data_IF_239766704757
#
_entry.id   IF_239766704757
#
_cell.length_a   1.000
_cell.length_b   1.000
_cell.length_c   1.000
_cell.angle_alpha   90.00
_cell.angle_beta   90.00
_cell.angle_gamma   90.00
#
_symmetry.space_group_name_H-M   'P 1'
#
loop_
_entity.id
_entity.type
_entity.pdbx_description
1 polymer ?
#
# COMPACT_ATOMS: atom_id res chain seq x y z
N UNK A 1 -5.90 -22.25 -12.03
CA UNK A 1 -5.09 -20.66 -12.62
C UNK A 1 -5.50 -20.47 -10.92
N UNK A 2 -4.55 -19.11 -10.73
CA UNK A 2 -4.68 -18.49 -9.49
C UNK A 2 -5.78 -17.77 -9.36
N UNK A 3 -6.08 -18.47 -7.51
CA UNK A 3 -7.37 -18.29 -7.28
C UNK A 3 -8.81 -19.08 -7.68
N UNK A 4 -8.28 -20.25 -7.91
CA UNK A 4 -9.43 -21.39 -8.85
C UNK A 4 -9.59 -22.49 -7.61
N UNK A 5 -10.77 -23.39 -7.46
CA UNK A 5 -10.98 -24.14 -6.41
C UNK A 5 -11.46 -25.25 -6.98
N UNK A 6 -11.51 -26.63 -6.37
CA UNK A 6 -12.64 -27.86 -6.58
C UNK A 6 -13.09 -28.04 -5.35
N UNK A 7 -14.00 -28.55 -5.42
CA UNK A 7 -14.98 -29.29 -3.79
C UNK A 7 -15.27 -30.78 -4.39
N UNK A 8 -15.03 -31.53 -3.36
CA UNK A 8 -16.16 -32.83 -3.76
C UNK A 8 -17.27 -33.08 -2.47
N UNK A 9 -18.24 -33.14 -2.71
CA UNK A 9 -19.75 -33.40 -1.56
C UNK A 9 -19.54 -34.61 -1.31
N UNK A 10 -18.78 -35.18 -0.37
CA UNK A 10 -18.39 -36.85 -0.67
C UNK A 10 -20.07 -37.68 0.31
N UNK A 11 -20.87 -36.62 0.37
CA UNK A 11 -22.47 -37.71 0.72
C UNK A 11 -23.05 -37.84 -1.09
N UNK A 12 -23.24 -36.82 -1.42
CA UNK A 12 -23.76 -36.80 -2.85
C UNK A 12 -22.98 -37.38 -3.65
N UNK A 13 -21.73 -37.70 -3.75
CA UNK A 13 -20.60 -37.49 -4.61
C UNK A 13 -20.25 -36.65 -5.50
N UNK A 14 -21.03 -35.37 -5.46
CA UNK A 14 -20.81 -34.36 -6.33
C UNK A 14 -19.67 -33.50 -6.76
N UNK A 15 -18.93 -33.59 -7.64
CA UNK A 15 -17.87 -33.18 -7.75
C UNK A 15 -17.99 -31.56 -8.63
N UNK A 16 -17.77 -30.39 -8.09
CA UNK A 16 -18.18 -28.80 -7.96
C UNK A 16 -16.73 -28.41 -8.61
N UNK A 17 -16.91 -27.54 -10.06
CA UNK A 17 -15.66 -26.80 -10.48
C UNK A 17 -15.85 -25.17 -9.59
N UNK A 18 -14.83 -24.45 -9.85
CA UNK A 18 -14.93 -23.53 -9.35
C UNK A 18 -15.61 -22.06 -9.75
N UNK A 19 -16.32 -22.55 -10.74
CA UNK A 19 -17.66 -21.43 -11.07
C UNK A 19 -18.71 -21.94 -10.74
N UNK A 20 -19.01 -22.83 -10.48
CA UNK A 20 -19.83 -23.17 -9.52
C UNK A 20 -20.08 -23.29 -7.80
N UNK A 21 -19.00 -23.14 -7.32
CA UNK A 21 -18.75 -23.21 -5.92
C UNK A 21 -18.24 -21.24 -5.96
N UNK A 22 -18.01 -20.75 -6.41
CA UNK A 22 -17.98 -19.10 -6.16
C UNK A 22 -19.31 -18.74 -5.87
N UNK A 23 -20.51 -18.71 -6.87
CA UNK A 23 -21.77 -18.58 -7.20
C UNK A 23 -22.45 -19.19 -5.74
N UNK A 24 -22.69 -20.04 -5.92
CA UNK A 24 -23.05 -20.79 -4.36
C UNK A 24 -23.05 -20.24 -3.07
N UNK A 25 -21.51 -19.56 -2.85
CA UNK A 25 -20.83 -19.17 -1.83
C UNK A 25 -21.51 -17.79 -1.84
N UNK A 26 -21.25 -17.18 -2.64
CA UNK A 26 -21.73 -15.98 -2.97
C UNK A 26 -23.16 -15.43 -2.88
N UNK A 27 -24.15 -16.54 -3.32
CA UNK A 27 -25.60 -16.88 -3.00
C UNK A 27 -25.98 -16.19 -1.73
N UNK A 28 -25.29 -17.29 -0.78
CA UNK A 28 -25.72 -16.96 0.61
C UNK A 28 -26.15 -15.41 1.35
N UNK A 29 -25.67 -14.90 0.77
CA UNK A 29 -26.45 -13.19 1.14
C UNK A 29 -25.94 -12.22 0.03
N UNK A 30 -27.03 -11.05 0.23
CA UNK A 30 -26.31 -9.90 -0.88
C UNK A 30 -25.34 -9.26 -0.49
N UNK A 31 -24.31 -9.34 -0.25
CA UNK A 31 -23.19 -9.06 -0.34
C UNK A 31 -23.58 -7.73 -1.13
N UNK A 32 -24.24 -7.17 -1.97
CA UNK A 32 -23.91 -6.06 -2.61
C UNK A 32 -25.22 -4.82 -2.51
N UNK A 33 -26.20 -5.20 -1.44
CA UNK A 33 -27.19 -4.61 -0.75
C UNK A 33 -26.39 -4.03 0.53
N UNK A 34 -25.60 -5.45 0.75
CA UNK A 34 -24.68 -4.67 2.20
C UNK A 34 -24.05 -3.77 1.92
N UNK A 35 -22.64 -3.93 1.15
CA UNK A 35 -21.92 -3.05 0.58
C UNK A 35 -22.70 -1.60 0.36
N UNK A 36 -23.89 -1.33 -0.36
CA UNK A 36 -24.97 -0.36 -0.26
C UNK A 36 -24.89 -0.10 0.16
N UNK A 37 -25.52 -0.15 1.74
CA UNK A 37 -25.66 0.38 2.73
C UNK A 37 -24.65 0.82 3.83
N UNK A 38 -23.46 -0.06 3.91
CA UNK A 38 -22.61 0.04 5.08
C UNK A 38 -21.22 1.11 4.67
N UNK A 39 -21.14 0.67 3.09
CA UNK A 39 -19.75 0.85 2.65
C UNK A 39 -19.96 2.32 2.37
N UNK A 40 -19.27 3.13 1.85
CA UNK A 40 -18.70 4.80 1.42
C UNK A 40 -17.24 5.06 1.13
N UNK A 41 -17.16 5.38 -0.60
CA UNK A 41 -16.46 5.82 -1.16
C UNK A 41 -16.01 6.76 -0.88
N UNK A 42 -14.57 7.24 -0.73
CA UNK A 42 -14.38 8.53 -0.29
C UNK A 42 -13.56 9.49 -1.70
N UNK A 43 -14.36 9.92 -2.62
CA UNK A 43 -14.52 10.09 -3.78
C UNK A 43 -12.76 11.33 -4.00
N UNK A 44 -12.02 10.68 -5.03
CA UNK A 44 -11.08 11.71 -5.56
C UNK A 44 -11.04 13.08 -5.31
N UNK A 45 -10.52 13.84 -4.73
CA UNK A 45 -10.75 15.63 -5.04
C UNK A 45 -9.39 16.33 -5.25
N UNK A 46 -9.44 17.33 -6.46
CA UNK A 46 -8.36 18.20 -6.65
C UNK A 46 -7.11 18.23 -5.63
N UNK A 47 -6.47 18.46 -5.92
CA UNK A 47 -4.87 19.16 -4.77
C UNK A 47 -4.95 20.18 -4.78
N UNK A 48 -4.84 21.14 -3.61
CA UNK A 48 -5.21 22.35 -3.52
C UNK A 48 -4.05 22.97 -4.33
N UNK A 49 -4.35 24.27 -5.01
CA UNK A 49 -3.48 25.04 -5.76
C UNK A 49 -2.14 26.05 -5.63
N UNK A 50 -2.44 26.22 -4.46
CA UNK A 50 -2.41 27.36 -3.42
C UNK A 50 -1.33 26.87 -2.33
N UNK A 51 0.30 27.41 -2.22
CA UNK A 51 0.81 27.67 -0.65
C UNK A 51 0.11 28.02 0.28
N UNK A 52 -0.02 27.41 1.67
CA UNK A 52 -0.67 27.37 2.64
C UNK A 52 0.11 28.11 3.80
N UNK A 53 1.67 28.39 3.50
CA UNK A 53 2.54 28.91 4.25
C UNK A 53 3.52 29.90 4.15
N UNK A 54 3.66 30.66 4.00
CA UNK A 54 4.77 31.57 3.82
C UNK A 54 6.15 31.03 3.96
N UNK A 55 7.15 31.50 2.97
CA UNK A 55 8.51 30.90 2.65
C UNK A 55 9.35 30.85 4.58
N UNK A 56 9.49 31.52 5.49
CA UNK A 56 10.10 31.70 6.37
C UNK A 56 9.41 30.66 7.27
N UNK A 57 7.94 30.27 7.09
CA UNK A 57 7.24 29.43 8.23
C UNK A 57 7.41 27.97 7.31
N UNK A 58 7.82 27.72 6.24
CA UNK A 58 8.28 27.17 5.77
C UNK A 58 9.56 26.23 5.86
N UNK A 59 10.58 26.91 5.89
CA UNK A 59 11.88 26.61 6.39
C UNK A 59 12.13 26.31 7.61
N UNK A 60 11.28 26.87 8.82
CA UNK A 60 11.40 26.62 9.54
C UNK A 60 10.61 25.68 10.07
N UNK A 61 9.44 24.71 8.84
CA UNK A 61 8.86 23.71 9.26
C UNK A 61 9.74 22.24 8.95
N UNK A 62 10.28 22.91 8.12
CA UNK A 62 11.39 22.07 7.38
C UNK A 62 12.24 21.08 8.36
N UNK A 63 12.92 22.38 8.81
CA UNK A 63 14.00 21.89 9.76
C UNK A 63 13.57 21.59 10.91
N UNK A 64 11.92 22.04 11.46
CA UNK A 64 11.56 21.19 12.88
C UNK A 64 11.60 19.75 12.82
N UNK A 65 11.18 19.15 11.15
CA UNK A 65 11.30 17.72 10.79
C UNK A 65 12.05 17.32 9.98
N UNK A 66 13.33 18.16 10.22
CA UNK A 66 14.79 17.74 9.46
C UNK A 66 14.87 17.33 8.76
N UNK A 67 14.42 17.76 7.45
CA UNK A 67 13.99 18.15 6.10
C UNK A 67 15.49 18.54 5.75
N UNK A 68 16.20 17.69 5.07
CA UNK A 68 17.55 18.31 4.33
C UNK A 68 17.38 19.22 3.17
N UNK A 69 17.79 20.26 2.43
CA UNK A 69 18.36 20.49 1.18
C UNK A 69 17.97 19.79 0.00
N UNK A 70 18.32 18.09 -0.24
CA UNK A 70 18.63 17.20 -1.00
C UNK A 70 17.48 16.39 -0.74
N UNK A 71 16.82 16.07 0.35
CA UNK A 71 15.71 15.40 0.65
C UNK A 71 14.37 16.70 -0.45
N UNK A 72 14.36 17.62 -0.70
CA UNK A 72 13.87 18.39 -1.09
C UNK A 72 14.53 18.40 -3.12
N UNK A 73 15.26 18.53 -2.92
CA UNK A 73 15.55 19.22 -4.15
C UNK A 73 15.90 18.04 -5.13
N UNK A 74 16.45 16.44 -5.00
CA UNK A 74 16.76 15.50 -5.11
C UNK A 74 15.78 14.92 -5.27
N UNK A 75 15.31 14.27 -3.91
CA UNK A 75 13.71 13.03 -3.88
C UNK A 75 12.84 14.05 -4.23
N UNK A 76 12.14 15.03 -3.47
CA UNK A 76 10.55 15.77 -3.72
C UNK A 76 10.25 16.68 -5.12
N UNK A 77 11.31 17.34 -5.54
CA UNK A 77 11.43 17.85 -6.65
C UNK A 77 11.26 16.84 -7.99
N UNK A 78 11.90 15.72 -8.12
CA UNK A 78 12.59 14.82 -9.04
C UNK A 78 10.87 13.84 -8.98
N UNK A 79 10.23 13.58 -7.77
CA UNK A 79 9.21 12.85 -7.40
C UNK A 79 7.65 14.12 -8.65
N UNK A 80 7.80 15.16 -8.19
CA UNK A 80 7.19 16.10 -8.71
C UNK A 80 6.88 16.40 -9.69
N UNK A 81 8.70 16.20 -10.64
CA UNK A 81 8.57 16.65 -12.15
C UNK A 81 8.31 15.20 -13.06
N UNK A 82 8.52 14.20 -12.37
CA UNK A 82 9.02 12.85 -13.45
C UNK A 82 8.08 12.39 -12.92
N UNK A 83 6.75 12.05 -11.81
CA UNK A 83 6.00 11.41 -11.54
C UNK A 83 6.62 9.93 -10.91
N UNK A 84 8.09 9.51 -10.90
CA UNK A 84 8.61 8.62 -10.13
C UNK A 84 9.49 8.54 -9.31
N UNK A 85 9.94 7.91 -8.41
CA UNK A 85 11.03 8.13 -7.72
C UNK A 85 11.90 7.86 -8.33
N UNK A 86 13.10 9.09 -7.64
CA UNK A 86 14.16 9.40 -8.00
C UNK A 86 15.62 7.71 -7.89
N UNK A 87 16.51 7.55 -9.55
CA UNK A 87 17.15 6.55 -9.06
C UNK A 87 18.69 7.26 -8.74
N UNK A 88 19.35 5.97 -7.91
CA UNK A 88 20.55 6.61 -7.58
C UNK A 88 21.35 5.58 -8.43
N UNK A 89 22.70 5.36 -8.00
CA UNK A 89 23.83 4.66 -8.21
C UNK A 89 24.81 4.76 -7.02
N UNK A 90 25.80 3.57 -6.90
CA UNK A 90 26.38 2.97 -6.06
C UNK A 90 25.77 2.52 -4.41
N UNK A 91 26.62 1.89 -3.31
CA UNK A 91 25.95 1.76 -2.31
C UNK A 91 25.70 2.71 -1.22
N UNK A 92 24.76 2.60 -0.20
CA UNK A 92 25.10 3.58 1.16
C UNK A 92 25.96 3.47 1.99
N UNK A 93 27.28 4.29 1.63
CA UNK A 93 28.37 4.28 2.52
C UNK A 93 28.18 5.50 3.91
N UNK A 94 26.87 5.73 3.96
CA UNK A 94 26.80 6.49 4.81
C UNK A 94 26.73 5.71 6.20
N UNK A 95 26.94 6.01 7.12
CA UNK A 95 27.11 4.97 9.02
C UNK A 95 25.81 4.59 8.75
N UNK A 96 25.72 3.29 9.58
CA UNK A 96 24.58 3.47 9.97
C UNK A 96 23.66 4.47 11.34
N UNK A 97 22.44 4.25 10.76
CA UNK A 97 21.64 5.35 11.58
C UNK A 97 22.03 5.61 13.16
N UNK A 98 22.60 4.05 14.08
CA UNK A 98 22.73 4.52 15.13
C UNK A 98 24.03 4.51 16.11
N UNK A 99 24.93 4.70 14.66
CA UNK A 99 26.52 5.05 14.77
C UNK A 99 27.22 6.42 14.08
N UNK A 100 26.02 6.82 13.85
CA UNK A 100 26.29 8.45 13.01
C UNK A 100 26.15 9.23 13.74
N UNK A 101 27.10 10.08 13.93
CA UNK A 101 27.19 11.86 14.84
C UNK A 101 26.28 12.52 14.11
N UNK A 102 25.54 12.57 13.76
CA UNK A 102 24.50 13.68 12.59
C UNK A 102 23.06 12.70 13.13
N UNK A 103 22.22 13.77 13.38
CA UNK A 103 21.01 13.07 13.47
C UNK A 103 20.34 12.66 12.37
N UNK A 104 19.10 11.66 12.90
CA UNK A 104 18.78 10.68 12.03
C UNK A 104 17.32 10.78 12.15
N UNK A 105 16.48 9.84 11.09
CA UNK A 105 14.96 10.41 11.36
C UNK A 105 14.90 8.71 12.08
N UNK A 106 13.44 8.80 12.49
CA UNK A 106 12.94 7.62 13.06
C UNK A 106 12.94 6.43 11.82
N UNK A 107 12.55 6.80 10.49
CA UNK A 107 12.19 5.78 9.10
C UNK A 107 13.90 5.35 9.01
N UNK A 108 14.87 6.30 9.28
CA UNK A 108 16.62 5.38 8.82
C UNK A 108 16.50 4.50 10.03
N UNK A 109 16.01 3.79 10.48
CA UNK A 109 16.12 2.33 11.95
C UNK A 109 15.43 1.65 11.07
N UNK A 110 14.46 2.17 10.83
CA UNK A 110 13.38 0.95 9.89
C UNK A 110 14.10 0.32 8.87
N UNK A 111 14.72 -0.93 8.67
CA UNK A 111 15.20 -1.36 7.24
C UNK A 111 13.91 -2.52 6.90
N UNK A 112 13.72 -2.25 4.94
CA UNK A 112 12.30 -3.27 4.88
C UNK A 112 13.04 -4.57 4.52
N UNK A 113 12.10 -5.29 5.03
CA UNK A 113 12.50 -7.18 4.56
C UNK A 113 11.88 -7.05 3.37
N UNK A 114 12.54 -8.18 2.69
CA UNK A 114 12.22 -8.65 1.49
C UNK A 114 12.11 -10.07 1.71
N UNK A 115 11.64 -10.93 0.69
CA UNK A 115 11.51 -12.11 0.43
C UNK A 115 12.72 -12.56 -0.10
N UNK A 116 13.44 -13.79 0.42
CA UNK A 116 14.48 -14.76 -0.65
C UNK A 116 14.02 -16.12 0.11
N UNK A 117 14.54 -16.62 -1.26
CA UNK A 117 14.41 -18.50 -1.08
C UNK A 117 13.04 -18.69 -1.03
N UNK A 118 12.33 -18.19 0.42
CA UNK A 118 11.34 -19.03 0.29
C UNK A 118 10.26 -18.69 0.24
N UNK A 119 10.11 -17.75 -0.74
CA UNK A 119 9.05 -17.40 -1.54
C UNK A 119 9.52 -16.52 -2.35
N UNK A 120 8.94 -16.28 -3.61
CA UNK A 120 9.53 -15.04 -4.30
C UNK A 120 8.63 -13.91 -4.14
N UNK A 121 9.44 -12.38 -4.48
CA UNK A 121 9.26 -11.00 -4.75
C UNK A 121 8.11 -10.96 -6.01
N UNK A 122 7.02 -10.30 -6.10
CA UNK A 122 5.84 -10.05 -6.82
C UNK A 122 6.43 -8.85 -8.10
N UNK A 123 6.27 -8.87 -9.11
CA UNK A 123 6.81 -7.83 -10.07
C UNK A 123 5.72 -6.74 -10.08
N UNK A 124 5.95 -5.57 -9.72
CA UNK A 124 4.92 -4.30 -9.21
C UNK A 124 4.50 -3.91 -10.55
N UNK A 125 5.30 -3.80 -11.57
CA UNK A 125 4.68 -3.40 -12.64
C UNK A 125 4.17 -4.27 -14.09
N UNK A 126 4.56 -5.24 -13.81
CA UNK A 126 3.87 -6.58 -14.51
C UNK A 126 3.03 -7.43 -13.88
N UNK A 127 2.88 -7.36 -12.65
CA UNK A 127 2.04 -8.08 -12.25
C UNK A 127 1.02 -6.96 -11.27
N UNK A 128 1.16 -6.02 -11.38
CA UNK A 128 -0.13 -4.94 -10.84
C UNK A 128 -1.49 -5.23 -10.18
N UNK A 129 -1.53 -5.82 -11.50
CA UNK A 129 -3.09 -5.93 -10.99
C UNK A 129 -3.52 -7.04 -9.96
N UNK A 130 -3.23 -7.94 -9.74
CA UNK A 130 -3.00 -8.51 -8.38
C UNK A 130 -2.53 -8.02 -6.98
N UNK A 131 -2.64 -6.56 -7.37
CA UNK A 131 -1.66 -6.09 -6.23
C UNK A 131 -2.79 -4.49 -5.46
N UNK A 132 -2.85 -4.21 -4.66
CA UNK A 132 -4.24 -2.65 -4.31
C UNK A 132 -3.45 -2.31 -3.17
N UNK A 133 -3.85 -0.73 -3.06
CA UNK A 133 -3.38 0.05 -1.99
C UNK A 133 -4.78 0.54 -1.72
N UNK A 134 -5.50 -0.29 -1.71
CA UNK A 134 -7.09 0.20 -1.22
C UNK A 134 -6.95 -0.04 0.44
N UNK A 135 -7.84 1.40 0.94
CA UNK A 135 -7.44 1.06 2.42
C UNK A 135 -9.20 1.45 3.08
N UNK A 136 -9.50 0.49 4.09
CA UNK A 136 -11.06 0.61 4.81
C UNK A 136 -10.82 1.67 6.07
N UNK A 137 -11.94 2.28 5.82
CA UNK A 137 -11.44 3.19 7.50
C UNK A 137 -12.67 2.77 8.58
N UNK A 138 -12.71 2.39 9.62
CA UNK A 138 -14.27 1.95 10.47
C UNK A 138 -13.47 0.69 11.53
N UNK A 139 -14.79 0.46 12.11
CA UNK A 139 -14.21 -0.50 12.91
C UNK A 139 -14.66 -1.64 12.01
N UNK A 140 -13.03 -2.89 12.44
CA UNK A 140 -13.73 -4.40 11.45
C UNK A 140 -14.71 -5.03 12.70
N UNK A 141 -15.84 -5.60 11.81
CA UNK A 141 -16.59 -6.11 12.64
C UNK A 141 -16.20 -7.46 12.07
N UNK A 142 -17.24 -8.67 13.38
CA UNK A 142 -16.82 -9.99 13.52
C UNK A 142 -17.10 -10.63 12.16
N UNK A 143 -16.29 -11.41 11.76
CA UNK A 143 -15.77 -12.05 10.24
C UNK A 143 -16.88 -13.54 10.71
N UNK A 144 -17.55 -13.50 11.68
CA UNK A 144 -18.48 -14.81 12.18
C UNK A 144 -19.99 -14.41 12.02
N UNK A 145 -20.42 -13.12 12.34
CA UNK A 145 -21.68 -12.35 12.29
C UNK A 145 -21.79 -12.31 10.98
N UNK A 146 -22.16 -13.35 10.41
CA UNK A 146 -23.36 -13.34 8.91
C UNK A 146 -24.34 -13.54 9.54
#
# INVERSE_FOLDING_TARGET
GPGQMIAVELSSGHFFHNHEIKPKVAARADYAAMLATQARAVEPQPFAARATMSEPELVLSWTAFGWSLEDVGMGVADMASTGKESTFCMGDDAPLATLSEQPHMVYDYLKQRFAQVTNPPIDPIREGLVMSLAVSLGRKDNVLAG
#
